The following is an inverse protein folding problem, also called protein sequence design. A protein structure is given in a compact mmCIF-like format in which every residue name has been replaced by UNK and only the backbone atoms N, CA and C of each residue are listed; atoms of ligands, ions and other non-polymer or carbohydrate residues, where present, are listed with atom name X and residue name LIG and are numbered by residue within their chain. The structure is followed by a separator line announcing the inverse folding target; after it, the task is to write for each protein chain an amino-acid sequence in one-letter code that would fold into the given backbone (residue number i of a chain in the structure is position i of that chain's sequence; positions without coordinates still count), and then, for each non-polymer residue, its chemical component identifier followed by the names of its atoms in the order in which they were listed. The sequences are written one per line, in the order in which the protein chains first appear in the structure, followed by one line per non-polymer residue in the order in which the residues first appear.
data_IF_689986976158
#
_entry.id   IF_689986976158
#
_cell.length_a   1.000
_cell.length_b   1.000
_cell.length_c   1.000
_cell.angle_alpha   90.00
_cell.angle_beta   90.00
_cell.angle_gamma   90.00
#
_symmetry.space_group_name_H-M   'P 1'
#
loop_
_entity.id
_entity.type
_entity.pdbx_description
1 polymer ?
#
# COMPACT_ATOMS: atom_id res chain seq x y z
N UNK A 1 -42.15 -8.34 25.30
CA UNK A 1 -40.15 -7.92 25.53
C UNK A 1 -39.91 -9.07 25.45
N UNK A 2 -39.49 -9.51 23.92
CA UNK A 2 -38.56 -10.63 23.49
C UNK A 2 -38.52 -10.38 22.03
N UNK A 3 -37.09 -11.06 21.44
CA UNK A 3 -36.70 -10.99 20.15
C UNK A 3 -36.80 -12.19 19.63
N UNK A 4 -37.71 -12.74 18.57
CA UNK A 4 -38.06 -13.75 18.24
C UNK A 4 -37.05 -13.97 16.95
N UNK A 5 -36.06 -14.60 16.25
CA UNK A 5 -35.29 -14.58 15.48
C UNK A 5 -34.75 -15.62 15.03
N UNK A 6 -34.13 -16.24 13.55
CA UNK A 6 -33.20 -17.32 13.56
C UNK A 6 -32.02 -17.73 13.96
N UNK A 7 -31.30 -18.57 14.35
CA UNK A 7 -30.29 -18.76 14.86
C UNK A 7 -29.35 -19.68 14.09
N UNK A 8 -28.08 -19.33 13.79
CA UNK A 8 -26.77 -20.44 13.10
C UNK A 8 -25.63 -20.30 13.92
N UNK A 9 -24.85 -21.06 13.24
CA UNK A 9 -23.06 -20.59 13.52
C UNK A 9 -22.61 -20.79 12.27
N UNK A 10 -21.53 -20.23 12.62
CA UNK A 10 -20.39 -20.36 11.24
C UNK A 10 -19.44 -21.43 12.16
N UNK A 11 -18.52 -21.88 11.21
CA UNK A 11 -17.65 -22.89 11.73
C UNK A 11 -16.17 -22.07 11.32
N UNK A 12 -15.67 -20.91 12.17
CA UNK A 12 -14.68 -20.54 12.02
C UNK A 12 -13.71 -20.40 13.01
N UNK A 13 -13.83 -22.21 13.76
CA UNK A 13 -12.50 -22.39 14.76
C UNK A 13 -11.38 -22.17 14.56
N UNK A 14 -11.07 -22.88 13.31
CA UNK A 14 -9.69 -22.56 12.51
C UNK A 14 -9.96 -21.72 11.56
N UNK A 15 -9.34 -20.38 11.70
CA UNK A 15 -9.06 -19.64 10.29
C UNK A 15 -8.39 -20.17 9.20
N UNK A 16 -7.26 -21.19 9.39
CA UNK A 16 -7.12 -21.71 8.21
C UNK A 16 -7.46 -23.10 7.72
N UNK A 17 -8.70 -23.34 8.24
CA UNK A 17 -9.73 -24.31 7.67
C UNK A 17 -11.25 -23.99 7.46
N UNK A 18 -11.60 -22.78 7.69
CA UNK A 18 -12.28 -22.24 7.16
C UNK A 18 -12.53 -22.57 5.68
N UNK A 19 -13.80 -23.45 4.87
CA UNK A 19 -13.93 -23.21 3.71
C UNK A 19 -15.11 -22.45 3.23
N UNK A 20 -16.01 -22.46 4.56
CA UNK A 20 -17.19 -21.60 3.98
C UNK A 20 -18.04 -21.19 4.77
N UNK A 21 -17.79 -19.03 4.34
CA UNK A 21 -18.34 -17.78 5.33
C UNK A 21 -20.27 -18.34 4.92
N UNK A 22 -20.77 -19.47 4.83
CA UNK A 22 -21.98 -19.84 4.88
C UNK A 22 -22.13 -20.00 6.28
N UNK A 23 -23.48 -19.63 6.83
CA UNK A 23 -23.91 -20.21 8.87
C UNK A 23 -24.66 -21.60 8.16
N UNK A 24 -24.61 -22.38 9.36
CA UNK A 24 -25.20 -23.37 9.41
C UNK A 24 -26.29 -23.72 10.55
N UNK A 25 -27.08 -24.35 10.21
CA UNK A 25 -27.60 -24.79 8.97
C UNK A 25 -28.04 -24.06 8.47
N UNK A 26 -28.04 -24.93 7.04
CA UNK A 26 -28.98 -24.03 5.70
C UNK A 26 -30.47 -23.78 6.27
N UNK A 27 -31.17 -24.52 6.90
CA UNK A 27 -32.48 -24.86 7.25
C UNK A 27 -32.42 -23.99 8.98
N UNK A 28 -32.19 -22.78 9.47
CA UNK A 28 -32.09 -22.31 10.83
C UNK A 28 -33.18 -22.25 11.56
N UNK A 29 -32.74 -23.13 13.14
CA UNK A 29 -34.07 -23.17 13.95
C UNK A 29 -34.07 -21.52 14.55
N UNK A 30 -35.50 -20.98 15.13
CA UNK A 30 -35.97 -20.13 15.59
C UNK A 30 -35.64 -19.98 17.10
N UNK A 31 -35.09 -19.35 18.09
CA UNK A 31 -34.57 -18.93 18.99
C UNK A 31 -35.71 -17.17 19.53
N UNK A 32 -35.88 -17.85 21.07
CA UNK A 32 -36.77 -16.39 21.41
C UNK A 32 -35.57 -15.97 22.45
N UNK A 33 -34.86 -14.72 22.38
CA UNK A 33 -33.76 -14.00 23.37
C UNK A 33 -35.08 -13.03 24.13
N UNK A 34 -35.04 -12.86 25.63
CA UNK A 34 -35.11 -12.02 26.23
C UNK A 34 -34.23 -10.70 25.93
N UNK A 35 -35.38 -9.42 25.46
CA UNK A 35 -34.09 -8.36 25.12
C UNK A 35 -33.75 -7.36 26.47
N UNK A 36 -34.43 -7.86 27.76
CA UNK A 36 -33.61 -6.99 28.64
C UNK A 36 -32.84 -7.90 29.92
N UNK A 37 -32.31 -9.48 29.09
CA UNK A 37 -30.92 -9.65 29.97
C UNK A 37 -29.88 -10.00 29.27
N UNK A 38 -28.95 -9.70 29.68
CA UNK A 38 -27.16 -9.74 28.78
C UNK A 38 -27.41 -11.03 27.99
N UNK A 39 -26.66 -10.75 26.49
CA UNK A 39 -26.39 -11.90 25.75
C UNK A 39 -26.02 -13.02 26.15
N UNK A 40 -24.53 -12.60 27.34
CA UNK A 40 -23.86 -13.33 28.08
C UNK A 40 -24.57 -14.36 28.76
N UNK A 41 -25.77 -14.18 29.41
CA UNK A 41 -26.74 -14.94 29.45
C UNK A 41 -27.37 -16.00 29.07
N UNK A 42 -27.43 -15.92 27.60
CA UNK A 42 -28.53 -16.42 26.44
C UNK A 42 -27.79 -17.44 25.79
N UNK A 43 -26.51 -16.90 25.98
CA UNK A 43 -25.41 -17.62 24.30
C UNK A 43 -25.77 -19.40 24.42
N UNK A 44 -25.80 -19.88 25.73
CA UNK A 44 -25.43 -20.84 26.05
C UNK A 44 -26.62 -22.02 25.56
N UNK A 45 -28.26 -21.32 26.08
CA UNK A 45 -29.44 -21.97 25.28
C UNK A 45 -28.98 -22.05 23.43
N UNK A 46 -28.71 -20.90 22.95
CA UNK A 46 -28.26 -20.72 21.41
C UNK A 46 -27.63 -21.98 20.98
N UNK A 47 -26.09 -22.19 21.71
CA UNK A 47 -24.87 -22.87 21.24
C UNK A 47 -25.63 -24.33 21.35
N UNK A 48 -26.42 -24.72 22.69
CA UNK A 48 -27.16 -25.81 22.88
C UNK A 48 -28.23 -26.57 21.79
N UNK A 49 -29.20 -25.92 21.23
CA UNK A 49 -29.94 -25.54 20.13
C UNK A 49 -29.12 -25.68 18.86
N UNK A 50 -27.72 -25.54 18.49
CA UNK A 50 -27.33 -25.49 17.15
C UNK A 50 -26.54 -26.64 17.48
N UNK A 51 -26.36 -27.40 18.53
CA UNK A 51 -24.76 -28.24 19.12
C UNK A 51 -23.50 -27.51 18.08
N UNK A 52 -23.52 -26.27 18.44
CA UNK A 52 -22.85 -25.49 17.81
C UNK A 52 -21.17 -26.46 18.25
N UNK A 53 -20.21 -26.85 17.44
CA UNK A 53 -18.99 -27.28 17.80
C UNK A 53 -17.95 -26.14 18.50
N UNK A 54 -18.10 -24.97 18.54
CA UNK A 54 -17.39 -24.09 19.46
C UNK A 54 -17.22 -24.65 21.00
N UNK A 55 -16.37 -24.03 21.44
CA UNK A 55 -16.03 -23.79 23.17
C UNK A 55 -16.65 -22.65 23.52
N UNK A 56 -17.60 -23.18 24.38
CA UNK A 56 -18.69 -21.66 24.55
C UNK A 56 -17.90 -20.83 25.23
N UNK A 57 -17.48 -20.44 25.78
CA UNK A 57 -16.68 -19.18 26.37
C UNK A 57 -15.70 -18.74 25.54
N UNK A 58 -15.18 -18.83 24.22
CA UNK A 58 -14.72 -18.73 22.73
C UNK A 58 -15.55 -18.03 21.82
N UNK A 59 -17.20 -18.07 22.25
CA UNK A 59 -18.02 -17.66 21.29
C UNK A 59 -18.28 -15.97 21.38
N UNK A 60 -18.74 -15.58 19.86
CA UNK A 60 -19.09 -14.29 19.97
C UNK A 60 -20.87 -14.63 19.24
N UNK A 61 -21.29 -13.83 19.47
CA UNK A 61 -22.89 -13.64 18.29
C UNK A 61 -22.32 -12.26 17.36
N UNK A 62 -22.99 -12.61 15.88
CA UNK A 62 -22.83 -11.77 14.75
C UNK A 62 -24.50 -11.12 14.12
N UNK A 63 -24.96 -10.27 13.47
CA UNK A 63 -25.90 -10.00 13.12
C UNK A 63 -25.51 -10.52 12.09
N UNK A 64 -26.39 -11.59 11.14
CA UNK A 64 -26.52 -11.73 9.66
C UNK A 64 -27.44 -11.11 8.82
N UNK A 65 -27.52 -10.38 7.52
CA UNK A 65 -28.44 -9.80 6.94
C UNK A 65 -28.15 -9.58 5.78
N UNK A 66 -29.58 -10.21 5.07
CA UNK A 66 -29.19 -9.80 3.45
C UNK A 66 -28.34 -10.39 2.57
N UNK A 67 -27.72 -11.44 3.53
CA UNK A 67 -26.73 -12.19 2.93
C UNK A 67 -25.25 -11.88 3.64
N UNK A 68 -25.24 -10.98 4.37
CA UNK A 68 -23.73 -9.85 4.92
C UNK A 68 -23.93 -10.19 5.90
N UNK A 69 -22.60 -10.16 6.94
CA UNK A 69 -21.78 -10.36 8.33
C UNK A 69 -21.77 -8.60 8.58
N UNK A 70 -22.89 -8.36 9.65
CA UNK A 70 -22.84 -6.72 10.30
C UNK A 70 -22.20 -7.16 11.51
N UNK A 71 -22.42 -6.16 12.38
CA UNK A 71 -22.03 -5.56 13.80
C UNK A 71 -21.81 -6.85 14.78
N UNK A 72 -20.69 -7.11 15.19
CA UNK A 72 -20.65 -8.33 16.10
C UNK A 72 -21.85 -7.97 17.84
N UNK A 73 -22.18 -8.52 18.61
CA UNK A 73 -23.00 -7.88 19.28
C UNK A 73 -22.09 -7.60 20.66
N UNK A 74 -22.19 -7.25 21.55
CA UNK A 74 -21.74 -6.78 23.09
C UNK A 74 -22.65 -7.85 23.66
N UNK A 75 -21.49 -9.02 24.27
CA UNK A 75 -22.15 -9.93 25.15
C UNK A 75 -22.91 -9.74 26.84
N UNK A 76 -21.92 -8.70 26.63
CA UNK A 76 -22.36 -7.75 28.07
C UNK A 76 -23.29 -6.99 28.44
N UNK A 77 -23.94 -6.87 26.82
CA UNK A 77 -25.12 -6.09 26.70
C UNK A 77 -26.18 -6.97 26.61
N UNK A 78 -27.49 -6.52 26.99
CA UNK A 78 -28.85 -6.67 27.10
C UNK A 78 -28.95 -6.19 25.38
N UNK A 79 -30.10 -6.79 24.20
CA UNK A 79 -30.55 -6.54 23.40
C UNK A 79 -31.37 -4.42 22.92
N UNK A 80 -32.13 -4.51 24.22
CA UNK A 80 -32.43 -3.64 24.31
C UNK A 80 -31.42 -2.02 24.49
N UNK A 81 -30.27 -2.26 25.07
CA UNK A 81 -29.10 -1.64 25.17
C UNK A 81 -28.16 -1.43 23.65
N UNK A 82 -28.41 -2.31 22.71
CA UNK A 82 -27.97 -2.15 21.96
C UNK A 82 -28.76 -2.18 20.72
N UNK A 83 -29.63 -1.37 20.45
CA UNK A 83 -30.67 -1.78 19.47
C UNK A 83 -30.21 -0.94 18.11
N UNK A 84 -29.55 -0.15 18.36
CA UNK A 84 -29.31 0.39 17.01
C UNK A 84 -28.57 -0.37 15.79
N UNK A 85 -27.91 -1.36 16.86
CA UNK A 85 -27.16 -2.71 15.73
C UNK A 85 -28.55 -3.27 14.87
N UNK A 86 -29.51 -3.40 15.62
CA UNK A 86 -30.87 -4.23 15.47
C UNK A 86 -31.82 -3.48 13.80
N UNK A 87 -31.20 -2.54 13.35
CA UNK A 87 -31.85 -1.28 12.57
C UNK A 87 -31.89 -2.26 11.56
N UNK A 88 -33.14 -2.14 11.32
CA UNK A 88 -33.78 -3.39 10.25
C UNK A 88 -33.72 -4.37 9.98
N UNK A 89 -33.19 -4.90 11.08
CA UNK A 89 -33.37 -6.35 11.66
C UNK A 89 -34.39 -7.22 11.40
N UNK A 90 -35.31 -6.46 11.65
CA UNK A 90 -36.97 -7.60 11.25
C UNK A 90 -37.49 -6.83 10.41
N UNK A 91 -37.40 -6.51 9.47
CA UNK A 91 -37.71 -5.89 7.92
C UNK A 91 -37.43 -7.58 7.44
N UNK A 92 -36.53 -8.50 7.49
CA UNK A 92 -36.00 -9.49 6.47
C UNK A 92 -35.90 -10.45 7.77
N UNK A 93 -37.48 -11.34 7.29
CA UNK A 93 -37.56 -12.65 8.81
C UNK A 93 -36.42 -14.04 7.76
N UNK A 94 -35.31 -13.22 7.12
CA UNK A 94 -34.40 -14.54 6.88
C UNK A 94 -33.29 -13.99 7.61
N UNK A 95 -32.84 -12.89 8.15
CA UNK A 95 -31.93 -12.47 9.59
C UNK A 95 -32.05 -13.38 10.36
N UNK A 96 -30.63 -13.61 10.66
CA UNK A 96 -30.23 -14.70 11.61
C UNK A 96 -29.22 -14.02 12.51
N UNK A 97 -29.50 -14.04 14.00
CA UNK A 97 -27.89 -14.26 14.74
C UNK A 97 -27.23 -15.64 14.47
N UNK A 98 -25.73 -15.16 14.20
CA UNK A 98 -24.75 -16.41 13.66
C UNK A 98 -24.20 -16.48 15.60
N UNK A 99 -23.82 -17.41 15.94
CA UNK A 99 -22.60 -17.78 17.07
C UNK A 99 -21.33 -18.49 16.10
N UNK A 100 -20.35 -17.51 16.88
CA UNK A 100 -19.39 -18.04 15.65
C UNK A 100 -18.36 -17.18 16.81
N UNK A 101 -16.57 -17.86 16.06
CA UNK A 101 -15.78 -17.73 17.26
C UNK A 101 -15.31 -16.36 17.75
N UNK A 102 -14.74 -16.11 18.90
CA UNK A 102 -14.59 -14.66 18.64
C UNK A 102 -13.39 -14.14 18.06
N UNK A 103 -13.46 -12.78 17.34
CA UNK A 103 -12.33 -12.05 16.81
C UNK A 103 -11.10 -12.16 17.22
N UNK A 104 -10.89 -11.76 19.08
CA UNK A 104 -9.56 -12.17 19.55
C UNK A 104 -9.22 -13.70 19.47
N UNK A 105 -9.90 -14.58 19.79
CA UNK A 105 -9.46 -16.06 19.75
C UNK A 105 -9.12 -16.52 18.56
N UNK A 106 -9.82 -16.22 17.24
CA UNK A 106 -9.09 -16.51 16.26
C UNK A 106 -7.84 -15.61 15.54
N UNK A 107 -7.57 -14.68 16.09
CA UNK A 107 -6.31 -13.60 15.95
C UNK A 107 -4.93 -14.50 16.87
N UNK A 108 -5.68 -14.86 18.07
CA UNK A 108 -4.49 -15.61 19.13
C UNK A 108 -3.78 -17.01 17.95
N UNK A 109 -4.92 -18.01 17.30
CA UNK A 109 -5.25 -18.70 16.47
C UNK A 109 -3.97 -18.86 15.89
N UNK A 110 -4.13 -17.70 15.09
CA UNK A 110 -3.27 -17.34 13.59
C UNK A 110 -1.99 -16.91 14.07
N UNK A 111 -1.37 -16.45 15.08
CA UNK A 111 -0.43 -15.48 15.48
C UNK A 111 0.36 -17.19 15.83
N UNK A 112 -0.52 -17.76 16.79
CA UNK A 112 -0.09 -19.06 17.10
C UNK A 112 0.27 -19.62 16.36
N UNK A 113 0.15 -20.13 15.52
CA UNK A 113 -0.35 -20.92 14.29
C UNK A 113 1.07 -20.51 13.47
N UNK A 114 1.43 -19.28 13.27
CA UNK A 114 2.85 -18.89 12.83
C UNK A 114 4.38 -18.79 13.38
N UNK A 115 4.14 -18.77 14.55
CA UNK A 115 5.16 -18.63 15.92
C UNK A 115 5.96 -20.33 16.27
N UNK A 116 4.81 -21.28 15.85
CA UNK A 116 4.76 -22.74 16.33
C UNK A 116 4.61 -23.54 14.88
N UNK A 117 4.39 -23.15 13.92
CA UNK A 117 4.60 -24.00 12.40
C UNK A 117 6.09 -23.70 11.65
N UNK A 118 6.58 -25.02 11.11
CA UNK A 118 8.03 -24.95 10.43
C UNK A 118 7.27 -25.54 9.06
N UNK A 119 8.57 -25.18 7.86
CA UNK A 119 8.40 -26.08 6.94
C UNK A 119 7.05 -25.57 5.91
N UNK A 120 6.44 -26.87 5.35
CA UNK A 120 5.07 -26.72 4.93
C UNK A 120 3.98 -26.40 5.88
N UNK A 121 4.01 -26.77 6.55
CA UNK A 121 2.63 -25.85 7.52
C UNK A 121 2.87 -24.31 7.77
N UNK A 122 4.11 -24.08 8.22
CA UNK A 122 4.39 -22.17 7.91
C UNK A 122 4.41 -21.67 6.77
N UNK A 123 4.72 -22.49 5.48
CA UNK A 123 4.75 -22.20 4.30
C UNK A 123 2.98 -22.10 4.02
N UNK A 124 2.18 -22.74 4.17
CA UNK A 124 0.16 -23.15 3.93
C UNK A 124 -0.28 -21.93 4.51
N UNK A 125 0.15 -21.68 5.82
CA UNK A 125 -0.82 -20.87 6.96
C UNK A 125 0.05 -19.32 6.35
N UNK A 126 1.13 -18.87 6.11
CA UNK A 126 1.53 -17.68 5.44
C UNK A 126 0.94 -17.91 4.26
N UNK A 127 0.55 -18.66 3.40
CA UNK A 127 0.12 -18.24 2.32
C UNK A 127 -1.41 -18.04 1.92
N UNK A 128 -2.07 -18.59 3.12
CA UNK A 128 -3.97 -18.62 3.04
C UNK A 128 -3.38 -17.05 4.16
N UNK A 129 -2.81 -16.31 4.45
CA UNK A 129 -3.07 -15.10 5.26
C UNK A 129 -3.85 -14.20 4.57
N UNK A 130 -3.31 -14.07 3.58
CA UNK A 130 -4.34 -13.32 2.72
C UNK A 130 -5.02 -13.29 2.28
N UNK A 131 -5.99 -14.65 2.12
CA UNK A 131 -7.20 -14.72 1.91
C UNK A 131 -8.15 -14.75 3.56
N UNK A 132 -7.36 -14.88 4.16
CA UNK A 132 -8.17 -14.64 5.42
C UNK A 132 -8.27 -13.36 5.90
N UNK A 133 -7.98 -12.56 5.91
CA UNK A 133 -8.07 -11.14 6.09
C UNK A 133 -8.91 -10.25 4.88
N UNK A 134 -8.83 -10.77 3.92
CA UNK A 134 -9.57 -10.47 2.65
C UNK A 134 -11.34 -11.03 2.88
N UNK A 135 -11.27 -12.21 3.15
CA UNK A 135 -12.89 -12.64 3.76
C UNK A 135 -13.44 -12.01 4.90
N UNK A 136 -12.76 -11.44 5.68
CA UNK A 136 -13.12 -11.08 7.12
C UNK A 136 -12.10 -10.16 8.08
N UNK A 137 -12.73 -8.59 7.30
CA UNK A 137 -12.04 -8.04 7.56
C UNK A 137 -11.82 -7.08 9.10
N UNK A 138 -12.97 -7.56 9.72
CA UNK A 138 -12.83 -7.39 11.21
C UNK A 138 -11.83 -8.31 12.01
N UNK A 139 -11.67 -9.02 11.37
CA UNK A 139 -9.65 -9.82 11.74
C UNK A 139 -8.81 -8.43 11.67
N UNK A 140 -8.59 -8.07 11.16
CA UNK A 140 -7.37 -6.63 10.42
C UNK A 140 -7.43 -6.04 11.86
N UNK A 141 -8.28 -5.32 12.38
CA UNK A 141 -8.64 -4.51 13.46
C UNK A 141 -8.07 -5.09 15.02
N UNK A 142 -8.46 -6.63 14.97
CA UNK A 142 -8.39 -7.52 15.56
C UNK A 142 -6.48 -7.65 15.96
N UNK A 143 -6.25 -8.00 14.40
CA UNK A 143 -4.55 -8.56 14.52
C UNK A 143 -3.33 -7.86 14.40
N UNK A 144 -3.93 -5.77 14.35
CA UNK A 144 -3.16 -5.01 14.73
C UNK A 144 -2.93 -5.03 16.47
N UNK A 145 -4.10 -5.16 17.15
CA UNK A 145 -4.66 -4.81 18.39
C UNK A 145 -3.74 -5.60 19.27
N UNK A 146 -3.34 -7.20 18.67
CA UNK A 146 -3.06 -8.31 19.70
C UNK A 146 -1.35 -8.58 19.17
N UNK A 147 -0.33 -7.35 18.90
CA UNK A 147 0.98 -7.95 18.22
C UNK A 147 0.59 -8.44 16.37
N UNK A 148 -0.08 -8.74 16.08
CA UNK A 148 -0.15 -9.65 14.96
C UNK A 148 1.02 -8.88 13.95
N UNK A 149 1.24 -7.93 13.76
CA UNK A 149 2.25 -7.05 12.75
C UNK A 149 4.02 -7.64 13.31
N UNK A 150 3.87 -7.15 14.79
CA UNK A 150 4.87 -7.93 15.17
C UNK A 150 5.08 -9.16 15.12
N UNK A 151 4.67 -10.19 15.12
CA UNK A 151 4.27 -11.51 14.65
C UNK A 151 4.90 -11.65 13.36
N UNK A 152 4.10 -10.87 12.27
CA UNK A 152 4.72 -10.86 10.78
C UNK A 152 6.48 -10.47 10.50
N UNK A 153 6.37 -9.42 11.34
CA UNK A 153 7.76 -9.19 11.27
C UNK A 153 8.88 -10.05 11.62
N UNK A 154 8.62 -10.53 12.89
CA UNK A 154 9.65 -11.89 13.46
C UNK A 154 10.08 -12.68 12.77
N UNK A 155 8.71 -13.16 12.21
CA UNK A 155 8.51 -14.60 11.21
C UNK A 155 9.28 -14.16 9.65
N UNK A 156 9.75 -12.95 9.51
CA UNK A 156 9.67 -12.50 7.69
C UNK A 156 11.16 -12.17 8.03
N UNK A 157 11.77 -11.95 9.27
CA UNK A 157 13.67 -11.42 9.50
C UNK A 157 14.08 -12.84 9.26
N UNK A 158 13.63 -14.02 9.69
CA UNK A 158 14.54 -15.00 9.59
C UNK A 158 13.77 -16.31 8.62
N UNK A 159 13.55 -15.39 7.69
CA UNK A 159 12.61 -16.10 6.58
C UNK A 159 12.70 -16.40 4.87
N UNK A 160 13.19 -17.49 4.18
CA UNK A 160 13.07 -17.04 3.01
C UNK A 160 12.52 -16.29 1.99
N UNK A 161 12.62 -15.99 0.90
CA UNK A 161 12.22 -15.26 -0.02
C UNK A 161 10.88 -15.21 -0.23
N UNK A 162 10.50 -16.54 0.04
CA UNK A 162 8.62 -17.32 -0.85
C UNK A 162 8.19 -16.62 0.68
N UNK A 163 8.42 -17.15 1.58
CA UNK A 163 8.10 -16.81 3.04
C UNK A 163 7.66 -15.15 3.09
N UNK A 164 8.90 -14.68 3.15
CA UNK A 164 8.93 -13.28 2.95
C UNK A 164 7.85 -12.26 1.72
N UNK A 165 7.51 -13.22 0.30
CA UNK A 165 6.73 -12.51 -0.56
C UNK A 165 5.08 -12.90 0.27
N UNK A 166 4.84 -13.93 0.50
CA UNK A 166 3.66 -14.29 1.18
C UNK A 166 3.49 -13.39 2.48
N UNK A 167 4.15 -13.04 3.19
CA UNK A 167 3.88 -12.11 4.42
C UNK A 167 4.13 -10.32 4.06
N UNK A 168 4.62 -10.06 2.71
CA UNK A 168 4.46 -8.84 1.66
C UNK A 168 2.68 -8.89 1.30
N UNK A 169 2.17 -10.23 0.92
CA UNK A 169 1.16 -10.19 0.19
C UNK A 169 -0.11 -10.14 1.08
N UNK A 170 0.41 -10.21 3.04
CA UNK A 170 -0.60 -10.79 3.73
C UNK A 170 -0.81 -8.68 4.16
N UNK A 171 0.65 -8.81 4.26
CA UNK A 171 0.60 -7.04 4.92
C UNK A 171 -0.12 -6.06 3.86
N UNK A 172 0.10 -6.30 2.29
CA UNK A 172 -0.51 -5.20 1.52
C UNK A 172 -2.08 -5.66 1.51
N UNK A 173 -3.00 -7.00 1.78
CA UNK A 173 -4.07 -6.97 2.53
C UNK A 173 -4.76 -5.88 3.68
N UNK A 174 -3.68 -6.31 4.81
CA UNK A 174 -3.97 -5.25 6.07
C UNK A 174 -4.09 -3.98 5.80
N UNK A 175 -2.80 -3.54 4.79
CA UNK A 175 -2.92 -1.97 4.24
C UNK A 175 -3.66 -1.10 3.18
N UNK A 176 -5.16 -2.43 2.68
CA UNK A 176 -6.21 -1.78 2.42
C UNK A 176 -6.94 -1.73 2.98
N UNK A 177 -7.24 -1.62 4.44
CA UNK A 177 -8.22 -1.30 5.38
C UNK A 177 -7.65 0.28 6.00
N UNK A 178 -8.20 0.81 6.45
CA UNK A 178 -8.08 1.96 7.53
C UNK A 178 -7.69 1.71 8.98
N UNK A 179 -7.94 0.36 9.47
CA UNK A 179 -7.84 0.27 10.68
C UNK A 179 -6.09 -0.65 10.56
N UNK A 180 -5.75 -1.16 9.34
CA UNK A 180 -4.84 -1.88 9.08
C UNK A 180 -3.69 -1.20 8.59
N UNK A 181 -3.91 -0.04 7.94
CA UNK A 181 -2.91 1.13 7.95
C UNK A 181 -2.64 2.17 9.20
N UNK A 182 -3.49 2.26 9.88
CA UNK A 182 -3.28 2.80 11.20
C UNK A 182 -2.29 2.40 12.12
N UNK A 183 -2.72 0.77 11.92
CA UNK A 183 -1.81 -0.06 12.90
C UNK A 183 -0.28 0.28 12.05
N UNK A 184 0.19 0.08 10.38
CA UNK A 184 1.54 0.00 10.32
C UNK A 184 2.10 1.47 10.35
N UNK A 185 0.98 2.45 10.76
CA UNK A 185 1.31 3.87 11.26
C UNK A 185 2.24 4.04 12.21
N UNK A 186 1.68 3.32 12.92
CA UNK A 186 1.50 3.04 14.62
C UNK A 186 2.72 2.24 15.08
N UNK A 187 3.36 1.09 13.73
CA UNK A 187 4.42 0.20 14.18
C UNK A 187 5.32 0.26 13.24
N UNK A 188 6.74 0.64 13.80
CA UNK A 188 7.81 1.38 13.17
C UNK A 188 8.33 0.49 12.33
N UNK A 189 8.49 -1.02 13.17
CA UNK A 189 9.54 -2.01 12.58
C UNK A 189 8.99 -2.45 11.32
N UNK A 190 7.25 -2.47 11.07
CA UNK A 190 7.11 -2.88 9.72
C UNK A 190 7.61 -2.13 8.62
N UNK A 191 7.62 -0.36 8.97
CA UNK A 191 8.10 0.40 7.83
C UNK A 191 10.02 0.24 7.68
N UNK A 192 10.46 -0.10 8.97
CA UNK A 192 11.59 -0.25 9.20
C UNK A 192 11.81 -1.77 7.80
N UNK A 193 11.27 -2.77 8.20
CA UNK A 193 11.62 -3.76 7.59
C UNK A 193 10.88 -3.65 6.21
N UNK A 194 9.87 -3.52 5.72
CA UNK A 194 9.82 -2.74 4.26
C UNK A 194 10.48 -1.96 3.37
N UNK A 195 11.81 -1.02 4.36
CA UNK A 195 12.69 -0.47 3.71
C UNK A 195 13.93 -1.29 4.02
N UNK A 196 14.11 -2.39 4.52
CA UNK A 196 15.25 -3.02 4.82
C UNK A 196 14.93 -4.12 3.60
N UNK A 197 13.86 -4.62 3.44
CA UNK A 197 13.84 -5.40 1.76
C UNK A 197 14.09 -4.99 0.83
N UNK A 198 13.70 -3.76 0.97
CA UNK A 198 14.73 -3.20 -0.46
C UNK A 198 16.06 -3.43 -1.23
N UNK A 199 16.72 -3.82 0.05
CA UNK A 199 17.97 -4.33 -0.13
C UNK A 199 18.08 -6.24 -0.42
N UNK A 200 16.88 -6.44 -0.50
CA UNK A 200 17.48 -7.98 -0.78
C UNK A 200 17.62 -8.13 -2.57
N UNK A 201 18.56 -9.43 -2.70
CA UNK A 201 19.02 -10.04 -3.51
C UNK A 201 17.62 -10.58 -4.52
N UNK A 202 16.60 -10.79 -4.25
CA UNK A 202 15.33 -11.19 -4.53
C UNK A 202 14.91 -10.16 -5.24
N UNK A 203 14.57 -9.79 -6.50
CA UNK A 203 13.86 -8.74 -7.11
C UNK A 203 12.20 -8.78 -6.76
N UNK A 204 11.85 -9.99 -6.79
CA UNK A 204 10.09 -10.00 -6.16
C UNK A 204 10.09 -9.54 -4.55
N UNK A 205 10.74 -9.65 -3.94
CA UNK A 205 10.93 -9.40 -2.62
C UNK A 205 10.97 -7.68 -2.73
N UNK A 206 12.09 -7.62 -3.45
CA UNK A 206 12.46 -5.82 -3.41
C UNK A 206 11.05 -5.03 -4.32
N UNK A 207 10.43 -5.28 -5.32
CA UNK A 207 9.41 -4.70 -6.04
C UNK A 207 8.21 -4.57 -5.15
N UNK A 208 7.97 -5.90 -4.07
CA UNK A 208 6.75 -5.74 -3.81
C UNK A 208 7.00 -4.96 -2.59
N UNK A 209 7.92 -4.68 -1.63
CA UNK A 209 8.31 -3.70 -0.57
C UNK A 209 8.16 -2.07 -1.34
N UNK A 210 8.64 -2.18 -2.52
CA UNK A 210 8.71 -0.99 -2.97
C UNK A 210 7.56 -0.46 -3.60
N UNK A 211 6.29 -1.49 -4.19
CA UNK A 211 4.76 -1.11 -4.04
C UNK A 211 4.26 -0.44 -2.81
N UNK A 212 4.29 -2.03 -1.60
CA UNK A 212 3.82 -1.33 -0.02
C UNK A 212 4.15 -0.17 0.01
N UNK A 213 5.66 0.29 0.07
CA UNK A 213 5.98 1.85 0.38
C UNK A 213 5.51 2.97 -0.16
N UNK A 214 4.99 2.59 -1.09
CA UNK A 214 4.27 3.53 -2.18
C UNK A 214 2.78 4.00 -1.88
N UNK A 215 1.92 2.39 -1.14
CA UNK A 215 0.96 2.67 -0.80
C UNK A 215 0.93 3.52 0.45
N UNK A 216 1.62 3.01 1.12
CA UNK A 216 1.97 4.14 2.43
C UNK A 216 2.04 5.09 2.54
N UNK A 217 3.18 5.60 1.65
CA UNK A 217 3.26 7.29 1.63
C UNK A 217 2.22 7.93 1.00
N UNK A 218 1.70 7.19 -0.17
CA UNK A 218 0.45 7.48 -1.01
C UNK A 218 -1.30 8.09 0.05
N UNK A 219 -1.10 7.12 1.24
CA UNK A 219 -2.51 7.02 2.56
C UNK A 219 -2.42 8.39 2.99
N UNK A 220 -1.22 9.14 3.09
CA UNK A 220 -1.16 10.59 3.60
C UNK A 220 0.01 10.96 4.13
N UNK A 221 -0.18 12.57 3.94
CA UNK A 221 1.27 13.13 3.49
C UNK A 221 2.39 13.16 4.74
N UNK A 222 1.15 13.01 6.00
CA UNK A 222 2.43 12.37 7.42
C UNK A 222 3.33 11.24 7.59
N UNK A 223 2.82 10.13 6.35
CA UNK A 223 3.34 8.93 6.35
C UNK A 223 4.54 9.51 5.50
N UNK A 224 5.25 10.35 4.94
CA UNK A 224 6.50 10.39 4.42
C UNK A 224 7.23 10.79 5.67
N UNK A 225 6.81 11.49 6.23
CA UNK A 225 7.86 11.74 7.94
C UNK A 225 8.15 10.14 8.55
N UNK A 226 7.44 9.53 9.19
CA UNK A 226 7.38 8.04 9.21
C UNK A 226 8.40 7.23 8.19
N UNK A 227 8.16 7.57 6.97
CA UNK A 227 8.97 6.65 6.18
C UNK A 227 10.66 7.19 6.12
N UNK A 228 10.93 8.64 6.14
CA UNK A 228 11.89 9.20 6.70
C UNK A 228 12.77 8.64 7.94
N UNK A 229 12.10 8.47 9.22
CA UNK A 229 12.61 7.86 10.06
C UNK A 229 13.01 6.67 10.15
N UNK A 230 12.36 5.66 9.46
CA UNK A 230 12.65 4.73 9.64
C UNK A 230 13.68 4.57 8.40
N UNK A 231 13.60 5.09 7.26
CA UNK A 231 14.84 5.21 6.48
C UNK A 231 16.19 5.64 7.07
N UNK A 232 16.30 6.60 7.94
CA UNK A 232 17.41 7.17 8.86
C UNK A 232 17.66 5.79 10.01
N UNK A 233 16.82 5.28 11.01
CA UNK A 233 16.72 4.09 11.92
C UNK A 233 17.59 2.75 10.94
N UNK A 234 17.03 2.58 10.06
CA UNK A 234 17.79 1.36 9.21
C UNK A 234 19.12 1.55 8.76
N UNK A 235 19.67 3.08 7.85
CA UNK A 235 20.57 2.90 7.66
C UNK A 235 21.71 3.06 8.94
N UNK A 236 21.24 3.98 9.66
CA UNK A 236 21.65 4.61 11.05
C UNK A 236 22.74 2.91 11.34
N UNK A 237 21.58 2.06 11.48
CA UNK A 237 22.47 0.49 12.15
C UNK A 237 23.41 0.38 11.46
N UNK A 238 23.62 0.88 9.96
CA UNK A 238 24.27 -0.34 8.87
C UNK A 238 25.63 0.93 8.93
N UNK A 239 25.59 1.77 9.63
CA UNK A 239 26.39 3.15 9.14
C UNK A 239 26.63 3.52 7.59
N UNK A 240 25.58 3.46 7.69
CA UNK A 240 25.47 4.01 6.08
C UNK A 240 24.64 5.56 6.01
N UNK A 241 24.60 6.63 4.69
CA UNK A 241 23.82 7.42 4.94
C UNK A 241 22.17 7.36 4.38
N UNK A 242 21.24 8.04 5.14
CA UNK A 242 19.71 7.42 4.62
C UNK A 242 19.55 7.52 2.85
N UNK A 243 18.97 6.81 2.69
CA UNK A 243 18.59 6.07 1.03
C UNK A 243 19.55 5.09 0.43
N UNK A 244 20.69 4.90 1.29
CA UNK A 244 21.80 3.55 0.86
C UNK A 244 20.90 2.90 -0.26
N UNK A 245 19.92 1.79 0.46
CA UNK A 245 19.20 1.22 -0.41
C UNK A 245 18.61 1.06 -1.44
N UNK A 246 17.63 2.11 -1.60
CA UNK A 246 17.30 3.07 -3.04
C UNK A 246 18.35 3.35 -3.94
N UNK A 247 19.32 4.45 -3.53
CA UNK A 247 20.79 4.47 -4.50
C UNK A 247 21.36 3.47 -4.69
N UNK A 248 21.43 2.06 -4.41
CA UNK A 248 22.07 1.45 -4.68
C UNK A 248 21.36 0.80 -5.69
N UNK A 249 20.20 0.67 -5.47
CA UNK A 249 19.52 0.51 -6.43
C UNK A 249 19.73 0.88 -7.74
N UNK A 250 19.60 1.91 -7.63
CA UNK A 250 19.85 3.12 -8.87
C UNK A 250 21.31 2.95 -9.44
N UNK A 251 22.21 2.67 -8.84
CA UNK A 251 23.99 2.46 -8.81
C UNK A 251 24.24 1.44 -10.01
N UNK A 252 22.86 0.32 -10.15
CA UNK A 252 22.94 -1.09 -11.04
C UNK A 252 22.93 -0.91 -12.32
N UNK A 253 23.56 0.33 -12.86
CA UNK A 253 23.05 0.33 -14.69
C UNK A 253 23.05 -0.54 -15.63
N UNK A 254 23.41 -1.80 -15.69
CA UNK A 254 23.29 -2.47 -16.58
C UNK A 254 22.39 -3.63 -16.30
N UNK A 255 22.32 -4.38 -15.45
CA UNK A 255 21.50 -5.22 -14.29
C UNK A 255 19.79 -4.61 -13.81
N UNK A 256 19.75 -3.55 -14.10
CA UNK A 256 18.43 -2.88 -13.19
C UNK A 256 17.45 -3.48 -14.17
N UNK A 257 16.25 -3.95 -13.59
CA UNK A 257 14.97 -3.81 -13.61
C UNK A 257 14.13 -2.39 -13.97
N UNK A 258 14.00 -1.73 -14.87
CA UNK A 258 13.71 -0.59 -15.14
C UNK A 258 12.16 -0.07 -14.04
N UNK A 259 11.30 -1.63 -14.36
CA UNK A 259 9.98 -1.16 -13.29
C UNK A 259 10.23 -1.03 -11.83
N UNK A 260 11.30 -1.76 -11.25
CA UNK A 260 12.01 -1.58 -10.17
C UNK A 260 12.33 0.19 -9.16
N UNK A 261 13.53 0.86 -11.20
CA UNK A 261 13.92 2.02 -10.57
C UNK A 261 12.91 3.15 -10.65
N UNK A 262 11.74 2.48 -11.66
CA UNK A 262 10.69 3.46 -11.84
C UNK A 262 9.82 3.76 -10.23
N UNK A 263 9.33 2.63 -9.18
CA UNK A 263 9.04 2.54 -8.26
C UNK A 263 10.37 3.13 -6.94
N UNK A 264 11.09 2.99 -7.33
CA UNK A 264 12.16 3.64 -6.77
C UNK A 264 12.35 4.73 -6.55
N UNK A 265 12.54 5.94 -7.66
CA UNK A 265 12.65 7.29 -8.20
C UNK A 265 11.21 7.71 -7.44
N UNK A 266 10.03 6.88 -8.19
CA UNK A 266 8.51 7.69 -7.72
C UNK A 266 8.64 7.74 -5.84
N UNK A 267 9.00 6.54 -5.14
CA UNK A 267 8.80 6.80 -3.77
C UNK A 267 9.64 7.54 -3.32
N UNK A 268 11.10 7.78 -3.73
CA UNK A 268 11.47 9.11 -3.53
C UNK A 268 11.37 10.30 -3.50
N UNK A 269 10.63 10.57 -5.01
CA UNK A 269 9.79 11.97 -5.54
C UNK A 269 8.45 11.97 -4.52
N UNK A 270 7.78 11.04 -4.03
CA UNK A 270 6.45 11.48 -3.49
C UNK A 270 6.76 11.25 -2.12
N UNK A 271 7.57 10.80 -1.11
CA UNK A 271 8.35 11.42 -0.01
C UNK A 271 8.77 12.43 0.25
N UNK A 272 9.83 13.26 -0.85
CA UNK A 272 9.98 14.16 -0.64
C UNK A 272 9.03 15.70 -0.54
N UNK A 273 8.01 15.56 -1.49
CA UNK A 273 7.23 16.23 -1.77
C UNK A 273 6.05 15.86 -0.55
N UNK A 274 5.83 14.80 -0.27
CA UNK A 274 5.45 14.81 1.25
C UNK A 274 5.90 15.55 2.67
N UNK A 275 7.01 15.83 2.66
CA UNK A 275 7.61 16.82 3.81
C UNK A 275 7.20 18.02 4.05
N UNK A 276 6.63 18.52 5.31
CA UNK A 276 5.72 19.53 5.76
C UNK A 276 6.72 20.83 5.56
N UNK A 277 8.08 20.99 5.71
CA UNK A 277 9.00 21.64 5.38
C UNK A 277 10.06 21.61 4.68
N UNK A 278 10.62 23.16 4.18
CA UNK A 278 11.48 23.54 3.35
C UNK A 278 12.94 22.80 4.49
N UNK A 279 12.89 22.50 5.63
CA UNK A 279 14.58 22.22 6.31
C UNK A 279 14.70 20.96 6.12
N UNK A 280 13.75 20.29 6.27
CA UNK A 280 13.61 18.79 5.87
C UNK A 280 13.72 18.34 4.73
N UNK A 281 13.27 18.83 3.91
CA UNK A 281 12.92 18.65 2.04
C UNK A 281 14.68 18.66 1.55
N UNK A 282 15.40 19.76 2.24
CA UNK A 282 17.18 19.71 1.93
C UNK A 282 17.47 19.05 2.75
N UNK A 283 17.12 18.40 3.54
CA UNK A 283 17.91 17.24 4.81
C UNK A 283 17.98 15.69 3.87
N UNK A 284 16.68 15.75 3.13
CA UNK A 284 16.65 14.06 2.33
C UNK A 284 17.40 14.52 0.84
N UNK A 285 17.34 15.99 0.48
CA UNK A 285 17.99 15.94 -0.79
C UNK A 285 19.60 15.93 -0.41
N UNK A 286 20.20 16.54 0.28
CA UNK A 286 21.24 16.78 0.77
C UNK A 286 22.33 15.14 0.54
N UNK A 287 21.18 14.49 1.21
CA UNK A 287 22.01 13.23 1.76
C UNK A 287 21.38 11.92 0.00
N UNK A 288 20.66 12.56 -0.52
CA UNK A 288 20.68 12.01 -1.90
C UNK A 288 21.66 12.38 -2.35
N UNK A 289 22.22 13.86 -2.76
CA UNK A 289 23.07 14.88 -3.50
C UNK A 289 24.51 14.39 -3.35
N UNK A 290 24.67 14.04 -1.88
CA UNK A 290 25.44 13.47 -1.31
C UNK A 290 26.61 11.53 -1.97
N UNK A 291 24.92 11.11 -2.33
CA UNK A 291 25.71 9.58 -2.57
C UNK A 291 25.71 9.36 -4.70
N UNK A 292 25.26 10.42 -5.07
CA UNK A 292 25.74 11.05 -6.29
C UNK A 292 24.30 10.77 -6.63
N UNK A 293 23.44 11.84 -6.57
CA UNK A 293 22.13 11.28 -7.06
C UNK A 293 22.01 12.05 -8.76
N UNK A 294 22.88 13.38 -8.74
CA UNK A 294 23.29 14.05 -9.71
C UNK A 294 23.82 13.07 -11.13
N UNK A 295 24.55 12.22 -10.45
CA UNK A 295 25.22 11.62 -11.62
C UNK A 295 24.87 10.86 -12.04
N UNK A 296 23.53 9.73 -11.12
CA UNK A 296 22.69 9.07 -11.55
C UNK A 296 22.16 9.32 -12.79
N UNK A 297 21.27 10.64 -12.26
CA UNK A 297 20.16 11.22 -13.09
C UNK A 297 20.99 11.56 -14.66
N UNK A 298 22.25 12.32 -14.39
CA UNK A 298 22.65 12.45 -15.79
C UNK A 298 23.20 11.41 -16.64
N UNK A 299 23.59 10.22 -16.37
CA UNK A 299 23.91 9.20 -16.73
C UNK A 299 22.47 8.12 -17.64
N UNK A 300 21.39 8.32 -16.84
CA UNK A 300 20.35 7.81 -17.78
C UNK A 300 19.41 8.57 -18.23
N UNK A 301 19.51 10.10 -18.08
CA UNK A 301 19.02 11.08 -19.44
C UNK A 301 19.99 10.83 -20.49
N UNK A 302 21.27 10.74 -20.28
CA UNK A 302 22.32 10.66 -21.75
C UNK A 302 22.14 9.58 -22.58
N UNK A 303 21.32 7.98 -21.89
CA UNK A 303 21.48 7.07 -22.65
C UNK A 303 20.29 7.18 -23.34
N UNK A 304 20.69 6.45 -24.66
CA UNK A 304 19.62 6.25 -25.84
C UNK A 304 18.84 4.87 -25.34
N UNK A 305 17.58 4.92 -24.99
CA UNK A 305 16.89 3.84 -25.11
C UNK A 305 16.37 3.75 -23.37
N UNK A 306 16.81 4.54 -22.58
CA UNK A 306 16.17 4.50 -21.34
C UNK A 306 14.70 4.91 -21.44
N UNK A 307 14.28 3.86 -20.65
CA UNK A 307 12.26 4.20 -19.96
C UNK A 307 12.09 4.85 -19.91
N UNK A 308 10.81 5.59 -20.99
CA UNK A 308 9.84 7.14 -20.71
C UNK A 308 9.99 7.32 -19.01
N UNK A 309 8.95 6.30 -18.49
CA UNK A 309 8.66 6.81 -16.95
C UNK A 309 9.56 6.79 -15.92
N UNK A 310 10.86 6.42 -16.44
CA UNK A 310 12.05 6.40 -15.43
C UNK A 310 12.66 7.92 -15.82
N UNK A 311 12.43 8.53 -17.12
CA UNK A 311 13.56 9.63 -17.68
C UNK A 311 12.11 10.44 -16.64
N UNK A 312 10.91 10.69 -17.18
CA UNK A 312 10.02 11.39 -16.51
C UNK A 312 9.98 11.11 -14.54
N UNK A 313 10.23 10.11 -14.39
CA UNK A 313 10.59 10.04 -12.70
C UNK A 313 11.67 11.24 -12.63
N UNK A 314 12.90 11.76 -12.85
CA UNK A 314 14.13 12.17 -12.82
C UNK A 314 13.54 13.34 -13.00
N UNK A 315 12.87 14.02 -14.26
CA UNK A 315 12.32 14.82 -14.33
C UNK A 315 11.70 15.52 -13.53
N UNK A 316 10.74 15.06 -12.92
CA UNK A 316 10.04 15.43 -11.82
C UNK A 316 11.08 16.11 -10.44
N UNK A 317 11.63 15.31 -10.26
CA UNK A 317 12.87 15.43 -9.47
C UNK A 317 13.41 16.55 -9.22
N UNK A 318 14.08 16.69 -10.71
CA UNK A 318 14.82 18.20 -10.95
C UNK A 318 14.18 19.48 -11.25
N UNK A 319 12.54 18.99 -11.45
CA UNK A 319 11.68 20.66 -11.54
C UNK A 319 11.56 20.69 -10.12
N UNK A 320 11.31 20.08 -9.21
CA UNK A 320 10.85 20.19 -7.53
C UNK A 320 11.82 21.09 -7.01
N UNK A 321 13.10 20.51 -7.66
CA UNK A 321 14.15 21.05 -6.71
C UNK A 321 14.33 22.49 -7.21
N UNK A 322 14.38 22.26 -9.08
CA UNK A 322 14.52 23.93 -8.96
C UNK A 322 13.42 24.58 -8.49
N UNK A 323 12.31 24.52 -8.65
CA UNK A 323 11.03 25.06 -8.21
C UNK A 323 11.37 25.83 -6.45
N UNK A 324 12.13 24.49 -5.54
CA UNK A 324 12.43 24.70 -4.30
C UNK A 324 13.47 25.86 -4.50
N UNK A 325 13.87 25.79 -4.88
CA UNK A 325 15.32 26.41 -5.20
C UNK A 325 15.36 28.14 -5.71
N UNK A 326 13.60 27.82 -6.19
CA UNK A 326 13.02 29.50 -6.67
C UNK A 326 13.49 29.44 -8.20
N UNK A 327 13.86 28.53 -8.97
CA UNK A 327 14.15 28.96 -10.57
C UNK A 327 12.88 28.51 -11.25
N UNK A 328 11.53 29.51 -11.07
CA UNK A 328 10.81 29.43 -12.00
C UNK A 328 10.39 29.21 -13.32
N UNK A 329 11.67 29.83 -14.04
CA UNK A 329 11.25 29.78 -15.66
C UNK A 329 11.87 28.47 -16.17
N UNK A 330 12.66 27.60 -15.64
CA UNK A 330 12.76 26.36 -16.05
C UNK A 330 11.97 24.95 -15.74
N UNK A 331 11.03 25.14 -15.25
CA UNK A 331 9.72 24.36 -14.90
C UNK A 331 8.43 24.38 -15.71
N UNK A 332 8.33 25.65 -16.29
CA UNK A 332 7.24 26.20 -17.18
C UNK A 332 6.25 25.00 -18.18
N UNK A 333 7.07 24.34 -18.78
CA UNK A 333 6.62 22.95 -19.69
C UNK A 333 6.15 21.95 -19.28
N UNK A 334 6.79 21.38 -18.35
CA UNK A 334 6.88 20.62 -17.47
C UNK A 334 5.55 20.81 -16.34
N UNK A 335 5.10 21.57 -15.85
CA UNK A 335 4.05 22.21 -15.38
C UNK A 335 2.66 21.96 -16.30
N UNK A 336 2.44 21.80 -17.53
CA UNK A 336 1.75 22.38 -18.40
C UNK A 336 0.98 20.58 -19.06
N UNK A 337 2.12 19.57 -18.30
CA UNK A 337 1.76 18.04 -19.01
C UNK A 337 1.45 17.48 -17.91
N UNK A 338 1.78 17.25 -16.80
CA UNK A 338 1.97 16.25 -16.04
C UNK A 338 0.77 16.55 -14.75
N UNK A 339 -0.27 16.29 -14.09
CA UNK A 339 -0.97 16.18 -13.13
C UNK A 339 -0.03 15.74 -11.55
N UNK A 340 0.84 15.22 -12.18
CA UNK A 340 1.38 14.60 -10.56
C UNK A 340 2.09 15.90 -9.92
N UNK A 341 3.11 15.93 -11.63
CA UNK A 341 4.05 17.48 -11.24
C UNK A 341 3.45 18.82 -10.87
N UNK A 342 1.97 18.79 -10.77
CA UNK A 342 1.55 20.29 -11.13
C UNK A 342 0.72 20.35 -8.99
N UNK A 343 0.45 18.20 -9.09
CA UNK A 343 -0.20 18.50 -7.75
C UNK A 343 0.87 18.60 -6.46
N UNK A 344 2.53 17.91 -6.97
CA UNK A 344 3.85 18.31 -6.35
C UNK A 344 4.22 19.99 -5.78
N UNK A 345 3.91 20.63 -7.09
CA UNK A 345 4.66 21.73 -7.19
C UNK A 345 3.53 22.79 -6.36
N UNK A 346 1.88 22.43 -6.65
CA UNK A 346 1.01 23.52 -5.37
C UNK A 346 1.00 22.99 -4.62
N UNK A 347 1.39 21.81 -3.66
CA UNK A 347 1.44 21.46 -2.17
C UNK A 347 2.83 22.18 -1.74
N UNK A 348 4.21 21.95 -2.15
CA UNK A 348 5.48 22.74 -1.89
C UNK A 348 4.95 24.00 -2.25
N UNK A 349 4.18 24.76 -3.11
CA UNK A 349 4.25 26.42 -3.25
C UNK A 349 3.43 26.38 -2.40
N UNK A 350 2.89 26.19 -1.41
CA UNK A 350 1.47 26.21 -0.30
C UNK A 350 2.51 27.24 1.21
N UNK A 351 3.46 25.78 1.20
CA UNK A 351 4.73 25.90 2.50
C UNK A 351 5.53 26.93 2.27
N UNK A 352 5.84 27.40 1.10
CA UNK A 352 6.30 28.22 0.77
C UNK A 352 6.36 29.62 0.63
N UNK A 353 4.88 30.13 0.42
CA UNK A 353 4.10 31.14 0.03
C UNK A 353 3.95 32.35 1.38
N UNK A 354 4.96 31.74 2.28
CA UNK A 354 4.72 32.62 3.80
C UNK A 354 5.97 33.29 3.39
N UNK A 355 7.56 32.45 3.15
CA UNK A 355 8.46 33.00 3.48
C UNK A 355 9.31 33.68 2.49
N UNK A 356 9.73 34.83 3.03
CA UNK A 356 10.88 35.72 2.01
C UNK A 356 11.49 35.04 1.20
N UNK A 357 11.26 35.67 0.09
CA UNK A 357 12.37 35.07 -0.93
C UNK A 357 13.94 34.52 -0.60
N UNK A 358 14.88 35.53 0.14
CA UNK A 358 15.91 35.25 0.80
C UNK A 358 16.22 34.66 1.67
N UNK A 359 14.82 33.93 2.81
CA UNK A 359 15.48 32.77 4.03
C UNK A 359 14.76 31.85 3.23
N UNK A 360 14.87 31.60 2.25
CA UNK A 360 14.76 30.36 1.40
C UNK A 360 16.19 29.60 1.04
N UNK A 361 15.78 28.56 1.78
CA UNK A 361 17.45 27.17 1.92
C UNK A 361 17.51 27.29 0.56
N UNK A 362 18.40 26.77 0.21
CA UNK A 362 19.27 26.98 -1.53
C UNK A 362 19.95 25.23 -1.67
N UNK A 363 19.50 24.50 -2.59
CA UNK A 363 20.17 23.16 -3.07
C UNK A 363 21.60 23.83 -3.14
N UNK A 364 22.53 22.39 -2.85
CA UNK A 364 23.91 22.32 -2.69
C UNK A 364 24.09 22.67 -3.99
N UNK A 365 23.79 22.24 -5.12
CA UNK A 365 23.86 22.42 -6.80
C UNK A 365 23.80 23.74 -6.89
N UNK A 366 22.72 24.55 -6.62
CA UNK A 366 22.71 25.99 -6.98
C UNK A 366 23.57 26.76 -6.44
N UNK A 367 24.02 26.66 -5.00
CA UNK A 367 25.65 27.19 -4.16
C UNK A 367 26.47 26.74 -5.25
N UNK A 368 26.62 25.69 -5.49
CA UNK A 368 28.11 25.95 -6.37
C UNK A 368 27.84 25.83 -8.17
N UNK A 369 26.89 25.94 -8.56
CA UNK A 369 26.36 26.62 -10.36
C UNK A 369 26.56 25.31 -11.08
N UNK A 370 26.23 23.94 -10.52
CA UNK A 370 25.85 23.03 -11.52
C UNK A 370 24.66 22.15 -12.27
N UNK A 371 24.22 23.28 -11.85
CA UNK A 371 22.56 22.61 -12.60
C UNK A 371 22.75 22.30 -13.83
N UNK A 372 22.10 21.22 -14.59
CA UNK A 372 22.31 20.53 -15.78
C UNK A 372 21.69 21.50 -16.56
N UNK A 373 22.04 21.48 -17.88
CA UNK A 373 21.15 22.19 -18.84
C UNK A 373 20.07 21.59 -19.28
N UNK A 374 18.98 22.64 -19.56
CA UNK A 374 17.86 22.51 -20.23
C UNK A 374 17.08 21.17 -20.32
N UNK A 375 15.81 20.84 -19.46
CA UNK A 375 15.01 19.73 -19.49
C UNK A 375 13.76 20.03 -20.88
N UNK A 376 14.30 19.48 -21.97
CA UNK A 376 13.45 19.47 -23.18
C UNK A 376 12.95 18.19 -23.90
N UNK A 377 11.95 17.67 -23.69
CA UNK A 377 11.67 16.66 -24.34
C UNK A 377 11.14 17.54 -25.66
N UNK A 378 11.78 17.50 -26.72
CA UNK A 378 10.60 18.29 -28.02
C UNK A 378 10.15 16.76 -28.88
N UNK A 379 9.12 16.44 -28.92
CA UNK A 379 8.17 15.22 -29.52
C UNK A 379 8.16 15.96 -31.10
N UNK A 380 9.48 15.55 -31.49
CA UNK A 380 8.80 15.23 -33.04
C UNK A 380 10.30 14.62 -33.43
N UNK A 381 10.14 13.57 -33.50
CA UNK A 381 11.09 12.71 -34.76
C UNK A 381 9.97 11.48 -35.07
N UNK A 382 8.71 11.73 -35.68
CA UNK A 382 8.19 10.79 -36.39
C UNK A 382 9.36 11.25 -37.85
N UNK A 383 10.53 10.33 -38.29
CA UNK A 383 10.97 10.25 -39.59
C UNK A 383 10.32 9.92 -40.73
N UNK A 384 9.14 10.93 -41.55
CA UNK A 384 8.90 10.73 -42.85
C UNK A 384 9.57 10.91 -43.56
N UNK A 385 9.66 10.15 -44.67
CA UNK A 385 11.09 9.91 -45.69
C UNK A 385 10.62 11.44 -46.64
N UNK A 386 12.01 12.36 -47.06
CA UNK A 386 11.49 13.51 -48.04
C UNK A 386 10.99 12.72 -49.31
N UNK A 387 10.06 13.05 -49.87
CA UNK A 387 9.71 13.03 -51.28
C UNK A 387 10.55 13.76 -52.02
N UNK A 388 11.34 13.61 -52.86
CA UNK A 388 11.99 14.04 -53.53
C UNK A 388 11.36 14.69 -54.98
N UNK A 389 11.77 15.99 -55.07
CA UNK A 389 10.63 16.82 -56.55
C UNK A 389 12.11 16.53 -57.56
N UNK A 390 11.44 15.54 -58.50
CA UNK A 390 12.01 15.47 -59.69
C UNK A 390 11.68 14.44 -60.39
N UNK A 391 10.81 14.50 -61.33
CA UNK A 391 10.38 13.86 -62.56
C UNK A 391 8.98 14.60 -63.13
N UNK A 392 9.26 15.38 -63.99
CA UNK A 392 8.25 16.18 -64.72
C UNK A 392 9.29 16.05 -66.44
N UNK A 393 8.92 15.18 -67.36
CA UNK A 393 9.63 15.19 -68.29
C UNK A 393 9.62 13.50 -68.52
N UNK A 394 8.52 13.24 -69.88
CA UNK A 394 8.31 12.14 -70.57
C UNK A 394 6.67 11.53 -70.56
N UNK A 395 5.84 12.26 -71.03
CA UNK A 395 4.97 11.38 -71.82
C UNK A 395 4.03 12.67 -72.87
N UNK A 396 4.51 12.87 -73.61
CA UNK A 396 3.97 13.52 -74.85
C UNK A 396 4.58 13.37 -76.53
N UNK A 397 3.81 12.29 -77.29
CA UNK A 397 4.30 12.22 -78.70
C UNK A 397 4.74 10.70 -79.29
N UNK A 398 3.76 9.95 -79.48
CA UNK A 398 3.35 9.21 -80.72
C UNK A 398 2.01 8.93 -80.58
N UNK A 399 0.86 9.02 -81.71
CA UNK A 399 0.86 9.63 -83.17
C UNK A 399 0.48 8.47 -83.56
N UNK A 400 -0.83 8.84 -84.16
CA UNK A 400 -1.47 8.19 -85.58
C UNK A 400 -2.60 7.07 -84.49
N UNK A 401 -3.57 6.22 -85.08
CA UNK A 401 -4.57 6.56 -86.24
C UNK A 401 -5.57 5.53 -86.04
N UNK A 402 -6.63 5.35 -87.06
CA UNK A 402 -7.59 4.36 -87.22
C UNK A 402 -9.07 4.13 -86.50
N UNK A 403 -9.71 5.26 -87.35
CA UNK A 403 -11.29 4.41 -87.05
C UNK A 403 -12.15 4.71 -86.32
#
# INVERSE_FOLDING_TARGET
MALTCRVQYLNDRDPFECSSFLPEPPRPPVHTFSRTLPLINQIAAVHKLLKAPHRLDDTALQLYKDGDYGSYLDLESSINEQQEEFESFNSNRKNSIVLRTQLSVRVHAIIEKLLNSEGRDLRRALFSLKQIFQEDKDLVHEFVQNDGLACLIKVGNDADQNYQNYILRALGQVMLYVDGMNGVMEHPLTIQWLYGLVSSKFRLVVKTALKLLLVFVEYTYSNSVLLVKAVKAVDYVHTCKPWTNLMKLMKDYDSADTEILIYAMTLINKTLNGLPDQDMYYDQVDALEEQGMENIIRKYMSKQGTDLDLLRQFQIYEAVLAHEDGDDEKTTPLRQLDEALRKSLKNRKSLTATLHPDDRRKSRRRLIGSSPVTLTLTPTRIITPPLSPDILAMNGLNGHEED
#
